data_IF_872055884881
#
_entry.id   IF_872055884881
#
_cell.length_a   1.000
_cell.length_b   1.000
_cell.length_c   1.000
_cell.angle_alpha   90.00
_cell.angle_beta   90.00
_cell.angle_gamma   90.00
#
_symmetry.space_group_name_H-M   'P 1'
#
loop_
_entity.id
_entity.type
_entity.pdbx_description
1 polymer ?
#
# COMPACT_ATOMS: atom_id res chain seq x y z
N UNK A 1 -1.06 6.90 -14.50
CA UNK A 1 -0.26 5.52 -14.17
C UNK A 1 -1.36 4.96 -13.57
N UNK A 2 -1.36 3.43 -14.22
CA UNK A 2 -2.88 2.90 -14.01
C UNK A 2 -2.07 1.72 -12.70
N UNK A 3 -0.82 1.45 -12.62
CA UNK A 3 -0.17 0.43 -12.29
C UNK A 3 1.10 1.01 -12.09
N UNK A 4 1.09 0.99 -10.42
CA UNK A 4 2.79 1.64 -9.84
C UNK A 4 3.15 0.70 -8.97
N UNK A 5 4.30 0.24 -8.50
CA UNK A 5 4.94 -0.35 -7.81
C UNK A 5 6.19 0.43 -6.92
N UNK A 6 5.90 1.41 -5.82
CA UNK A 6 6.80 2.10 -5.08
C UNK A 6 7.77 1.31 -4.16
N UNK A 7 9.19 1.77 -3.55
CA UNK A 7 9.62 1.55 -2.60
C UNK A 7 10.57 2.93 -2.50
N UNK A 8 10.04 3.16 -0.89
CA UNK A 8 10.88 4.32 -0.18
C UNK A 8 12.20 4.16 0.12
N UNK A 9 13.11 5.46 -0.30
CA UNK A 9 14.19 5.08 -0.38
C UNK A 9 14.60 6.30 0.84
N UNK A 10 14.19 7.12 0.97
CA UNK A 10 13.95 8.14 2.12
C UNK A 10 12.91 8.74 2.80
N UNK A 11 12.69 9.41 3.94
CA UNK A 11 11.87 10.43 4.63
C UNK A 11 12.76 11.20 5.32
N UNK A 12 12.65 12.13 5.77
CA UNK A 12 12.82 13.21 6.41
C UNK A 12 11.50 13.94 6.64
N UNK A 13 11.52 14.35 8.25
CA UNK A 13 10.86 15.73 8.73
C UNK A 13 11.33 16.98 8.90
N UNK A 14 10.84 17.75 8.05
CA UNK A 14 12.06 18.85 7.97
C UNK A 14 12.23 19.73 9.20
N UNK A 15 13.58 20.23 9.95
CA UNK A 15 14.52 20.20 9.36
C UNK A 15 15.75 18.63 9.39
N UNK A 16 15.43 17.93 9.70
CA UNK A 16 16.13 16.44 10.46
C UNK A 16 16.48 16.09 9.23
N UNK A 17 17.79 15.01 9.47
CA UNK A 17 18.38 14.58 8.17
C UNK A 17 17.43 13.60 7.39
N UNK A 18 17.82 12.76 6.48
CA UNK A 18 17.24 11.35 5.34
C UNK A 18 17.13 10.41 6.33
N UNK A 19 16.57 9.43 6.37
CA UNK A 19 16.82 8.17 6.94
C UNK A 19 15.69 7.16 6.12
N UNK A 20 15.84 5.93 6.13
CA UNK A 20 15.14 4.96 6.27
C UNK A 20 15.02 3.81 6.66
N UNK A 21 14.36 3.75 8.13
CA UNK A 21 14.15 2.83 8.80
C UNK A 21 13.54 1.78 8.62
N UNK A 22 12.58 1.75 7.31
CA UNK A 22 11.40 1.05 6.97
C UNK A 22 11.81 -0.22 5.95
N UNK A 23 11.14 -1.32 5.80
CA UNK A 23 10.89 -1.44 4.20
C UNK A 23 9.71 -1.28 3.85
N UNK A 24 9.22 -0.04 3.29
CA UNK A 24 8.40 0.56 2.20
C UNK A 24 8.54 0.31 1.02
N UNK A 25 6.66 -0.44 0.72
CA UNK A 25 6.37 -1.19 -0.11
C UNK A 25 4.81 -0.41 -0.58
N UNK A 26 4.48 -0.02 -1.34
CA UNK A 26 3.37 0.83 -2.17
C UNK A 26 2.35 0.24 -2.76
N UNK A 27 1.80 -0.21 -3.53
CA UNK A 27 0.50 -1.16 -4.24
C UNK A 27 -0.02 0.21 -4.62
N UNK A 28 0.22 0.77 -6.23
CA UNK A 28 -1.32 1.68 -6.42
C UNK A 28 -1.49 0.71 -7.65
N UNK A 29 -2.96 0.89 -7.61
CA UNK A 29 -3.72 0.07 -8.75
C UNK A 29 -5.14 0.78 -9.11
N UNK A 30 -5.33 1.66 -10.59
CA UNK A 30 -6.20 2.30 -10.68
C UNK A 30 -5.75 3.73 -9.80
N UNK A 31 -6.97 3.79 -9.16
CA UNK A 31 -7.17 4.87 -8.03
C UNK A 31 -7.06 4.81 -6.70
N UNK A 32 -7.02 3.36 -6.48
CA UNK A 32 -6.43 2.55 -4.92
C UNK A 32 -5.20 2.39 -4.74
N UNK A 33 -4.60 2.42 -3.23
CA UNK A 33 -3.52 1.92 -2.96
C UNK A 33 -3.35 0.99 -1.56
N UNK A 34 -2.16 0.23 -1.61
CA UNK A 34 -2.08 -0.22 -0.06
C UNK A 34 -0.35 -0.13 0.27
N UNK A 35 -0.09 0.94 0.75
CA UNK A 35 1.05 1.29 1.61
C UNK A 35 1.36 0.64 2.85
N UNK A 36 2.47 -0.08 3.16
CA UNK A 36 2.99 -1.38 3.90
C UNK A 36 4.67 -0.48 4.67
N UNK A 37 4.73 -0.10 5.75
CA UNK A 37 5.83 0.06 5.87
C UNK A 37 6.13 -0.95 7.04
N UNK A 38 7.33 -1.69 7.13
CA UNK A 38 7.97 -2.37 8.09
C UNK A 38 9.25 -2.24 9.00
N UNK A 39 9.63 -2.26 9.91
CA UNK A 39 10.54 -1.70 10.60
C UNK A 39 11.58 -2.77 10.43
N UNK A 40 12.95 -2.36 9.46
CA UNK A 40 13.92 -3.10 9.30
C UNK A 40 14.50 -3.91 10.13
N UNK A 41 14.77 -2.85 11.52
CA UNK A 41 15.15 -3.67 12.68
C UNK A 41 14.37 -4.82 13.58
N UNK A 42 13.02 -5.27 13.12
CA UNK A 42 12.45 -5.78 14.53
C UNK A 42 11.08 -6.36 13.55
N UNK A 43 10.99 -6.13 12.22
CA UNK A 43 10.05 -6.42 11.64
C UNK A 43 8.77 -6.07 12.27
N UNK A 44 8.49 -4.98 12.86
CA UNK A 44 6.91 -4.86 13.44
C UNK A 44 6.10 -3.36 12.65
N UNK A 45 5.14 -3.44 12.70
CA UNK A 45 4.62 -2.18 11.67
C UNK A 45 4.75 -0.93 12.12
N UNK A 46 5.49 -0.15 11.22
CA UNK A 46 5.59 1.43 11.41
C UNK A 46 4.80 2.11 11.07
N UNK A 47 4.38 1.57 9.92
CA UNK A 47 3.11 2.53 9.12
C UNK A 47 1.88 1.60 8.44
N UNK A 48 0.72 1.63 8.11
CA UNK A 48 0.13 0.94 7.08
C UNK A 48 -1.04 1.99 6.68
N UNK A 49 -1.19 1.85 6.00
CA UNK A 49 -1.92 2.65 5.01
C UNK A 49 -3.03 1.98 4.01
N UNK A 50 -4.30 2.18 3.77
CA UNK A 50 -5.32 1.80 2.04
C UNK A 50 -6.01 2.56 2.12
N UNK A 51 -6.02 3.49 0.43
CA UNK A 51 -7.30 3.82 0.42
C UNK A 51 -7.13 4.14 -1.16
N UNK A 52 -7.96 5.62 -1.37
CA UNK A 52 -7.80 6.13 -2.55
C UNK A 52 -7.12 7.08 -2.79
N UNK A 53 -6.52 7.13 -3.75
CA UNK A 53 -5.33 8.24 -4.33
C UNK A 53 -6.55 9.11 -5.25
N UNK A 54 -6.38 10.45 -5.07
CA UNK A 54 -6.76 11.55 -5.95
C UNK A 54 -5.57 12.37 -6.65
N UNK A 55 -5.66 12.38 -8.11
CA UNK A 55 -4.58 13.34 -8.94
C UNK A 55 -5.53 14.53 -8.73
N UNK A 56 -4.89 15.40 -7.87
CA UNK A 56 -5.36 16.89 -7.58
C UNK A 56 -5.14 17.73 -9.30
N UNK A 57 -3.55 17.28 -9.42
CA UNK A 57 -3.03 18.57 -10.48
C UNK A 57 -2.05 17.66 -11.41
N UNK A 58 -1.63 17.93 -12.46
CA UNK A 58 -1.01 17.06 -13.60
C UNK A 58 0.29 17.42 -13.58
N UNK A 59 0.38 19.01 -13.31
CA UNK A 59 2.01 19.65 -13.82
C UNK A 59 1.70 21.01 -12.65
N UNK A 60 2.68 21.15 -11.84
CA UNK A 60 3.53 19.81 -11.33
C UNK A 60 2.57 18.43 -10.91
N UNK A 61 2.70 17.46 -10.52
CA UNK A 61 2.17 16.59 -9.68
C UNK A 61 1.35 16.61 -8.73
N UNK A 62 0.18 16.68 -8.29
CA UNK A 62 0.11 16.77 -6.59
C UNK A 62 -1.30 15.34 -6.48
N UNK A 63 -0.97 15.07 -5.69
CA UNK A 63 -1.95 14.05 -5.41
C UNK A 63 -2.39 13.52 -3.52
N UNK A 64 -3.37 13.38 -3.24
CA UNK A 64 -4.40 13.38 -2.02
C UNK A 64 -4.65 11.92 -2.11
N UNK A 65 -4.59 11.69 -1.03
CA UNK A 65 -4.59 10.10 -0.22
C UNK A 65 -5.40 10.38 0.99
N UNK A 66 -6.59 9.68 0.75
CA UNK A 66 -7.96 9.53 1.51
C UNK A 66 -7.65 8.42 2.16
N UNK A 67 -7.65 8.36 3.19
CA UNK A 67 -7.25 6.56 3.64
C UNK A 67 -8.49 5.76 4.92
N UNK A 68 -9.07 5.01 3.88
CA UNK A 68 -9.80 4.50 4.83
C UNK A 68 -9.51 3.53 5.77
N UNK A 69 -7.96 3.04 5.95
CA UNK A 69 -7.56 2.90 6.89
C UNK A 69 -6.04 2.99 7.19
N UNK A 70 -5.47 3.58 8.48
CA UNK A 70 -4.86 4.05 8.75
C UNK A 70 -3.94 3.65 10.06
N UNK A 71 -3.07 3.19 10.13
CA UNK A 71 -2.23 2.37 11.58
C UNK A 71 -2.16 3.67 12.49
N UNK A 72 -1.81 4.95 12.16
CA UNK A 72 -1.04 6.03 12.48
C UNK A 72 -2.08 7.10 12.30
N UNK A 73 -2.83 8.71 13.22
CA UNK A 73 -3.27 9.51 12.99
C UNK A 73 -4.78 9.04 12.13
N UNK A 74 -5.65 8.69 13.48
CA UNK A 74 -7.04 8.21 12.83
C UNK A 74 -7.74 9.23 12.98
N UNK A 75 -7.66 10.69 12.96
CA UNK A 75 -8.33 11.61 12.71
C UNK A 75 -7.79 11.67 10.61
N UNK A 76 -9.23 11.92 10.34
CA UNK A 76 -9.23 12.15 8.66
C UNK A 76 -8.38 13.38 8.13
N UNK A 77 -7.36 13.59 7.94
CA UNK A 77 -6.72 14.16 7.28
C UNK A 77 -6.51 13.94 5.92
N UNK A 78 -6.69 14.81 4.76
CA UNK A 78 -5.99 14.66 3.20
C UNK A 78 -4.34 14.77 3.20
N UNK A 79 -4.13 13.66 3.06
CA UNK A 79 -2.36 13.72 2.90
C UNK A 79 -2.70 14.58 1.58
N UNK A 80 -1.91 15.59 1.47
CA UNK A 80 -1.50 15.82 0.12
C UNK A 80 0.00 16.15 -0.13
N UNK A 81 0.52 15.60 -1.55
CA UNK A 81 1.86 15.76 -1.33
C UNK A 81 1.95 16.33 -3.21
N UNK A 82 2.87 17.21 -3.37
CA UNK A 82 3.60 17.35 -4.76
C UNK A 82 4.41 16.82 -4.79
N UNK A 83 4.65 15.80 -6.40
CA UNK A 83 5.92 15.56 -6.50
C UNK A 83 6.59 16.12 -7.76
N UNK A 84 7.88 16.00 -7.83
CA UNK A 84 9.02 16.44 -8.34
C UNK A 84 9.77 15.15 -9.00
N UNK A 85 10.29 14.76 -10.46
CA UNK A 85 10.68 14.16 -10.86
C UNK A 85 12.60 14.21 -11.17
N UNK A 86 12.85 13.46 -10.81
CA UNK A 86 14.76 13.56 -10.03
C UNK A 86 15.50 13.24 -11.19
N UNK A 87 16.38 13.72 -11.50
CA UNK A 87 16.92 13.04 -12.46
C UNK A 87 17.83 11.76 -13.14
N UNK A 88 17.80 10.99 -11.56
CA UNK A 88 17.66 9.63 -11.54
C UNK A 88 16.97 8.72 -11.62
N UNK A 89 16.00 9.36 -11.94
CA UNK A 89 14.44 8.42 -12.68
C UNK A 89 13.74 8.07 -11.08
N UNK A 90 14.15 9.02 -10.26
CA UNK A 90 12.84 8.64 -8.85
C UNK A 90 12.17 10.49 -8.58
N UNK A 91 11.33 9.88 -7.66
CA UNK A 91 10.43 10.94 -7.45
C UNK A 91 10.60 11.60 -6.31
N UNK A 92 10.82 12.88 -5.82
CA UNK A 92 10.87 13.25 -5.22
C UNK A 92 9.16 13.95 -4.27
N UNK A 93 8.73 13.57 -3.18
CA UNK A 93 7.53 13.92 -2.58
C UNK A 93 8.04 15.06 -1.64
N UNK A 94 6.86 15.93 -1.56
CA UNK A 94 7.01 17.05 -1.08
C UNK A 94 5.85 17.15 0.03
N UNK A 95 5.37 16.97 1.21
CA UNK A 95 3.93 17.32 1.59
C UNK A 95 3.58 17.76 3.18
N UNK A 96 3.10 18.45 3.95
CA UNK A 96 2.85 18.30 5.41
C UNK A 96 2.05 17.38 6.25
N UNK A 97 2.27 16.64 7.52
CA UNK A 97 1.05 15.91 7.96
C UNK A 97 1.56 15.88 9.23
N UNK A 98 0.70 15.48 10.46
CA UNK A 98 0.85 15.37 11.46
C UNK A 98 2.36 14.18 11.68
N UNK A 99 3.19 14.61 12.64
CA UNK A 99 4.86 14.04 13.12
C UNK A 99 4.42 12.97 14.23
N UNK A 100 4.09 11.22 14.26
CA UNK A 100 3.80 10.54 15.22
C UNK A 100 5.32 10.86 16.23
N UNK A 101 6.33 10.63 15.32
CA UNK A 101 7.46 11.43 16.78
C UNK A 101 7.86 12.91 17.09
N UNK A 102 6.90 13.62 16.72
CA UNK A 102 6.72 14.85 17.04
C UNK A 102 5.09 15.26 18.05
N UNK A 103 4.63 14.17 18.71
CA UNK A 103 3.08 14.55 19.54
C UNK A 103 2.38 15.30 18.16
N UNK A 104 2.42 13.87 17.07
CA UNK A 104 1.34 14.94 16.03
C UNK A 104 1.13 16.17 15.39
N UNK A 105 2.14 17.17 16.01
CA UNK A 105 2.12 18.33 15.44
C UNK A 105 2.47 17.90 13.64
N UNK A 106 1.75 18.98 12.93
CA UNK A 106 2.17 19.16 11.59
C UNK A 106 3.40 20.11 11.22
N UNK A 107 4.25 19.02 10.52
CA UNK A 107 5.56 18.80 9.88
C UNK A 107 5.70 18.72 8.71
N UNK A 108 6.34 19.88 7.66
CA UNK A 108 6.70 19.58 6.19
C UNK A 108 7.74 18.27 6.47
N UNK A 109 7.68 17.05 5.40
CA UNK A 109 7.97 15.91 5.03
C UNK A 109 8.54 16.26 3.67
N UNK A 110 9.86 15.29 3.28
CA UNK A 110 10.58 14.88 2.35
C UNK A 110 10.36 13.15 1.94
N UNK A 111 10.04 12.86 1.17
CA UNK A 111 10.17 11.11 0.75
C UNK A 111 10.78 10.99 -0.94
N UNK A 112 11.36 10.53 -0.77
CA UNK A 112 12.12 9.90 -2.07
C UNK A 112 12.03 8.47 -2.12
N UNK A 113 11.21 8.15 -3.58
CA UNK A 113 10.65 7.09 -3.82
C UNK A 113 10.98 6.43 -5.08
N UNK A 114 11.81 5.51 -5.35
CA UNK A 114 12.03 4.76 -6.67
C UNK A 114 11.00 3.70 -6.91
N UNK A 115 10.93 3.23 -7.93
CA UNK A 115 10.06 2.81 -8.49
C UNK A 115 10.60 1.29 -8.73
N UNK A 116 9.41 0.04 -8.69
CA UNK A 116 9.94 -1.32 -9.61
C UNK A 116 9.02 -1.54 -10.67
N UNK A 117 9.99 -1.89 -11.38
CA UNK A 117 9.38 -2.12 -12.97
C UNK A 117 8.50 -3.95 -12.79
N UNK A 118 7.42 -3.24 -13.16
CA UNK A 118 6.13 -4.71 -12.92
C UNK A 118 6.24 -5.12 -14.73
N UNK A 119 6.63 -6.59 -14.73
CA UNK A 119 6.60 -6.90 -16.25
C UNK A 119 5.10 -6.98 -16.52
N UNK A 120 5.20 -6.91 -18.02
CA UNK A 120 3.89 -7.24 -18.70
C UNK A 120 3.39 -8.39 -18.51
N UNK A 121 2.14 -8.38 -17.94
CA UNK A 121 1.78 -10.08 -18.08
C UNK A 121 0.45 -9.90 -17.93
N UNK A 122 -0.26 -11.45 -18.64
CA UNK A 122 -1.94 -11.61 -18.88
C UNK A 122 -2.38 -11.58 -17.45
N UNK A 123 -1.36 -11.91 -16.34
CA UNK A 123 -2.29 -11.55 -14.86
C UNK A 123 -2.43 -10.12 -14.03
N UNK A 124 -3.34 -9.78 -14.24
CA UNK A 124 -4.26 -8.14 -14.19
C UNK A 124 -3.55 -8.18 -12.67
N UNK A 125 -2.90 -6.77 -12.48
CA UNK A 125 -3.08 -6.18 -10.86
C UNK A 125 -4.20 -5.95 -10.65
N UNK A 126 -4.21 -5.84 -9.40
CA UNK A 126 -5.91 -5.49 -8.49
C UNK A 126 -5.70 -5.10 -7.25
N UNK A 127 -6.90 -4.40 -6.65
CA UNK A 127 -6.93 -4.51 -5.20
C UNK A 127 -8.08 -4.68 -4.71
N UNK A 128 -8.80 -5.46 -3.69
CA UNK A 128 -9.89 -5.88 -2.53
C UNK A 128 -9.96 -5.69 -1.70
N UNK A 129 -11.14 -5.39 -1.36
CA UNK A 129 -11.41 -4.79 -0.06
C UNK A 129 -12.82 -5.68 0.57
N UNK A 130 -12.69 -5.98 2.04
CA UNK A 130 -13.83 -6.60 2.37
C UNK A 130 -14.19 -6.18 3.85
N UNK A 131 -15.17 -5.77 4.06
CA UNK A 131 -15.62 -5.24 5.51
C UNK A 131 -16.83 -6.24 6.44
N UNK A 132 -16.59 -6.68 7.14
CA UNK A 132 -17.33 -6.94 8.30
C UNK A 132 -17.39 -6.83 9.71
N UNK A 133 -18.22 -7.28 10.31
CA UNK A 133 -18.34 -6.79 11.85
C UNK A 133 -17.36 -7.07 12.80
N UNK A 134 -16.26 -7.35 12.39
CA UNK A 134 -14.97 -7.27 12.63
C UNK A 134 -13.58 -6.38 12.17
N UNK A 135 -13.85 -5.95 11.15
CA UNK A 135 -13.44 -4.73 10.54
C UNK A 135 -13.06 -4.57 9.08
N UNK A 136 -11.83 -4.21 8.71
CA UNK A 136 -11.63 -3.73 7.16
C UNK A 136 -10.51 -4.59 6.67
N UNK A 137 -10.45 -5.25 5.61
CA UNK A 137 -9.37 -5.76 5.03
C UNK A 137 -9.44 -5.45 3.73
N UNK A 138 -8.11 -4.85 3.36
CA UNK A 138 -7.63 -4.34 2.08
C UNK A 138 -6.70 -5.64 1.63
N UNK A 139 -6.72 -6.04 0.31
CA UNK A 139 -5.64 -7.16 -0.35
C UNK A 139 -5.13 -6.59 -1.40
N UNK A 140 -3.44 -6.23 -1.75
CA UNK A 140 -3.44 -6.07 -3.26
C UNK A 140 -2.25 -7.04 -3.88
N UNK A 141 -2.38 -6.82 -5.20
CA UNK A 141 -1.43 -7.68 -5.74
C UNK A 141 -0.95 -6.82 -7.45
N UNK A 142 0.38 -6.90 -7.15
CA UNK A 142 1.13 -6.05 -8.45
C UNK A 142 1.90 -7.15 -8.89
N UNK A 143 2.43 -7.57 -9.98
CA UNK A 143 3.07 -8.13 -9.97
C UNK A 143 3.66 -9.42 -9.47
N UNK A 144 4.84 -9.75 -8.91
CA UNK A 144 5.42 -10.65 -7.98
C UNK A 144 5.18 -10.25 -6.77
N UNK A 145 4.25 -9.09 -6.09
CA UNK A 145 3.83 -8.50 -4.74
C UNK A 145 2.37 -8.98 -4.60
N UNK A 146 2.27 -9.16 -2.66
CA UNK A 146 1.15 -9.53 -2.29
C UNK A 146 1.49 -8.81 -1.04
N UNK A 147 0.36 -7.73 -0.64
CA UNK A 147 -0.11 -7.23 0.77
C UNK A 147 -1.34 -7.28 1.19
N UNK A 148 -1.18 -8.21 2.62
CA UNK A 148 -2.93 -7.55 3.19
C UNK A 148 -2.85 -6.91 4.65
N UNK A 149 -3.75 -5.84 4.37
CA UNK A 149 -3.38 -5.29 6.11
C UNK A 149 -5.17 -5.58 6.72
N UNK A 150 -4.91 -5.12 8.17
CA UNK A 150 -6.14 -5.72 8.47
C UNK A 150 -6.53 -4.91 9.56
N UNK A 151 -7.50 -3.49 9.51
CA UNK A 151 -7.93 -2.93 10.81
C UNK A 151 -8.82 -3.38 11.13
N UNK A 152 -8.40 -3.92 12.77
CA UNK A 152 -9.55 -3.98 13.64
C UNK A 152 -9.87 -3.12 14.40
N UNK A 153 -11.51 -2.80 15.21
CA UNK A 153 -11.99 -1.55 15.41
C UNK A 153 -11.17 -0.64 15.21
N UNK A 154 -10.43 0.20 16.15
CA UNK A 154 -9.45 1.70 15.54
C UNK A 154 -7.73 1.28 15.21
N UNK A 155 -7.47 0.14 15.26
CA UNK A 155 -6.04 -0.51 14.84
C UNK A 155 -5.81 -0.79 13.74
N UNK A 156 -4.76 -1.14 12.69
CA UNK A 156 -4.73 -2.07 11.84
C UNK A 156 -3.81 -3.29 12.37
N UNK A 157 -4.28 -3.77 12.80
CA UNK A 157 -3.64 -5.85 13.78
C UNK A 157 -3.02 -6.18 13.62
N UNK A 158 -3.39 -6.26 11.98
CA UNK A 158 -2.37 -7.62 11.14
C UNK A 158 -1.79 -7.23 9.82
N UNK A 159 -1.20 -7.52 8.91
CA UNK A 159 -0.51 -6.99 7.99
C UNK A 159 0.17 -8.40 7.74
N UNK A 160 0.34 -8.85 5.65
CA UNK A 160 1.14 -9.59 5.45
C UNK A 160 1.27 -8.83 4.02
N UNK A 161 2.55 -9.14 3.88
CA UNK A 161 3.51 -8.93 2.68
C UNK A 161 4.38 -10.35 2.52
N UNK A 162 3.96 -10.85 0.63
CA UNK A 162 4.74 -11.92 0.26
C UNK A 162 5.00 -11.76 -1.09
N UNK A 163 6.16 -12.14 -1.84
CA UNK A 163 6.78 -11.77 -2.89
C UNK A 163 7.00 -12.63 -3.54
N UNK A 164 7.09 -13.20 -5.04
CA UNK A 164 7.39 -14.24 -5.50
C UNK A 164 8.40 -14.17 -5.79
N UNK A 165 9.85 -15.31 -5.58
CA UNK A 165 10.88 -15.60 -5.43
C UNK A 165 10.93 -16.67 -6.66
N UNK A 166 11.82 -17.08 -7.69
CA UNK A 166 11.98 -18.14 -7.99
C UNK A 166 10.87 -18.89 -8.51
N UNK A 167 9.72 -18.18 -8.80
CA UNK A 167 8.72 -19.00 -9.14
C UNK A 167 7.60 -19.57 -7.94
N UNK A 168 7.80 -19.13 -6.57
CA UNK A 168 7.44 -19.36 -5.37
C UNK A 168 7.28 -18.03 -4.27
N UNK A 169 6.00 -18.19 -4.02
CA UNK A 169 5.64 -16.85 -2.91
C UNK A 169 6.11 -17.69 -1.72
N UNK A 170 6.70 -16.27 -1.35
CA UNK A 170 7.54 -16.18 0.24
C UNK A 170 7.08 -14.99 0.77
N UNK A 171 7.10 -15.38 2.32
CA UNK A 171 6.39 -14.80 2.93
C UNK A 171 7.53 -13.48 3.47
N UNK A 172 7.32 -12.66 3.52
CA UNK A 172 8.60 -11.55 3.97
C UNK A 172 7.94 -10.94 5.34
N UNK A 173 6.71 -10.77 5.31
CA UNK A 173 5.92 -10.07 6.76
C UNK A 173 5.03 -10.77 7.40
N UNK A 174 4.87 -11.22 8.24
CA UNK A 174 3.56 -12.09 8.76
C UNK A 174 2.90 -11.39 10.07
N UNK A 175 2.42 -10.48 10.52
CA UNK A 175 2.13 -10.10 11.79
C UNK A 175 0.22 -10.06 11.74
N UNK A 176 0.55 -10.41 13.53
CA UNK A 176 -1.10 -10.55 13.91
C UNK A 176 -1.71 -11.62 13.84
N UNK A 177 -2.75 -11.60 13.16
CA UNK A 177 -4.02 -13.01 12.75
C UNK A 177 -3.30 -13.51 11.42
N UNK A 178 -3.91 -14.95 11.17
CA UNK A 178 -4.03 -15.24 10.01
C UNK A 178 -4.66 -14.78 8.59
N UNK A 179 -4.33 -14.28 7.87
CA UNK A 179 -4.79 -13.57 6.68
C UNK A 179 -4.36 -14.24 5.66
N UNK A 180 -5.47 -13.97 4.36
CA UNK A 180 -5.69 -14.40 3.33
C UNK A 180 -4.35 -14.86 2.73
N UNK A 181 -3.59 -15.63 2.03
CA UNK A 181 -2.26 -15.72 1.48
C UNK A 181 -2.22 -16.42 0.36
N UNK A 182 -1.34 -15.66 -0.27
CA UNK A 182 -1.05 -16.74 -1.96
C UNK A 182 0.01 -18.23 -1.16
N UNK A 183 0.43 -18.14 -0.39
CA UNK A 183 1.40 -19.17 0.00
C UNK A 183 0.74 -20.42 0.81
N UNK A 184 -0.70 -20.21 1.38
CA UNK A 184 -1.55 -20.68 2.28
C UNK A 184 -2.86 -21.24 1.04
N UNK A 185 -3.30 -20.31 0.22
CA UNK A 185 -4.35 -20.62 -0.19
C UNK A 185 -4.06 -21.14 -1.95
N UNK A 186 -2.73 -20.53 -2.11
CA UNK A 186 -2.45 -20.65 -3.42
C UNK A 186 -2.58 -19.72 -4.64
N UNK A 187 -2.04 -19.74 -5.48
CA UNK A 187 -2.31 -18.52 -6.54
C UNK A 187 -3.70 -18.75 -7.11
N UNK A 188 -4.35 -20.25 -7.52
CA UNK A 188 -5.37 -20.52 -8.10
C UNK A 188 -6.84 -19.85 -7.42
N UNK A 189 -6.49 -19.58 -5.63
CA UNK A 189 -7.79 -19.04 -4.94
C UNK A 189 -7.79 -17.63 -5.04
N UNK A 190 -6.97 -16.65 -5.77
CA UNK A 190 -6.93 -15.32 -6.15
C UNK A 190 -7.21 -15.35 -7.56
N UNK A 191 -7.61 -16.15 -8.57
CA UNK A 191 -7.75 -16.14 -9.90
C UNK A 191 -8.66 -14.66 -10.39
N UNK A 192 -8.11 -13.97 -10.81
CA UNK A 192 -9.32 -12.90 -11.02
C UNK A 192 -10.25 -12.82 -12.66
N UNK A 193 -9.80 -14.38 -12.86
CA UNK A 193 -10.84 -14.64 -14.14
C UNK A 193 -12.36 -14.15 -13.48
N UNK A 194 -12.74 -13.37 -14.75
CA UNK A 194 -14.01 -12.88 -14.66
C UNK A 194 -14.65 -11.52 -13.36
N UNK A 195 -13.66 -11.30 -12.82
CA UNK A 195 -13.47 -10.27 -11.87
C UNK A 195 -14.03 -9.22 -12.56
N UNK A 196 -14.46 -8.15 -12.78
CA UNK A 196 -14.91 -6.71 -12.97
C UNK A 196 -15.20 -5.46 -11.69
N UNK A 197 -14.33 -4.75 -12.04
CA UNK A 197 -14.56 -3.37 -10.46
C UNK A 197 -15.87 -3.32 -10.06
N UNK A 198 -16.24 -3.00 -8.89
CA UNK A 198 -17.06 -2.41 -8.24
C UNK A 198 -18.29 -3.93 -7.87
N UNK A 199 -17.52 -4.97 -8.14
CA UNK A 199 -18.51 -6.34 -8.19
C UNK A 199 -17.60 -6.67 -6.90
N UNK A 200 -18.74 -7.39 -6.19
CA UNK A 200 -18.34 -9.01 -4.61
C UNK A 200 -18.11 -10.05 -5.68
N UNK A 201 -16.67 -10.23 -5.33
CA UNK A 201 -16.10 -11.81 -5.83
C UNK A 201 -15.70 -12.36 -4.05
N UNK A 202 -15.70 -14.42 -4.33
CA UNK A 202 -15.44 -14.87 -2.92
C UNK A 202 -13.98 -15.30 -3.23
N UNK A 203 -13.06 -14.90 -2.25
CA UNK A 203 -11.91 -15.23 -2.22
C UNK A 203 -11.63 -16.14 -1.04
N UNK A 204 -11.23 -17.33 -0.58
CA UNK A 204 -10.55 -18.11 0.40
C UNK A 204 -11.80 -18.04 1.53
N UNK A 205 -13.20 -18.01 0.80
CA UNK A 205 -14.34 -18.34 1.66
C UNK A 205 -14.81 -16.55 2.14
N UNK A 206 -13.83 -15.42 2.32
CA UNK A 206 -14.31 -14.32 2.33
C UNK A 206 -15.55 -13.77 0.86
N UNK A 207 -16.05 -12.69 1.34
CA UNK A 207 -16.79 -11.89 0.11
C UNK A 207 -15.48 -10.61 0.23
N UNK A 208 -15.34 -10.33 -0.89
CA UNK A 208 -14.50 -9.05 -1.45
C UNK A 208 -15.30 -8.22 -2.05
N UNK A 209 -15.25 -7.12 -1.78
CA UNK A 209 -15.96 -5.88 -3.22
C UNK A 209 -14.36 -5.56 -4.33
N UNK A 210 -14.30 -5.74 -5.25
CA UNK A 210 -13.01 -5.39 -6.05
C UNK A 210 -12.73 -4.43 -6.51
N UNK A 211 -11.79 -3.53 -5.91
CA UNK A 211 -11.97 -1.94 -5.98
C UNK A 211 -11.03 -1.57 -6.92
N UNK A 212 -9.86 -2.38 -7.85
CA UNK A 212 -9.59 -2.08 -8.20
C UNK A 212 -8.70 -3.13 -9.29
N UNK A 213 -8.83 -3.25 -11.03
CA UNK A 213 -8.39 -4.60 -11.67
C UNK A 213 -8.02 -4.26 -12.66
N UNK A 214 -6.56 -3.96 -13.05
CA UNK A 214 -6.03 -3.14 -14.08
C UNK A 214 -4.99 -3.75 -14.96
N UNK A 215 -4.87 -3.89 -16.21
CA UNK A 215 -3.93 -4.63 -16.96
C UNK A 215 -2.74 -4.18 -16.47
N UNK A 216 -1.46 -4.92 -16.53
CA UNK A 216 -0.07 -5.09 -16.33
C UNK A 216 0.80 -4.58 -17.45
#
# INVERSE_FOLDING_TARGET
MVVQLSYRKSLRWIPGEPSEPTSTLVLDVGDYFVDLRMLKADSSIDWAMAGKRTILSSSPLKCQWSKEICSQNTEAHDDIGEFEDLPNGDALEKGSMPNPDNNDEVQAYEEVWGSIEVEASDQPAWILRSRDESGITYVGKVGDWFQVLRKKEDEISSVLREQRVEGRWVKRYAVGEELPSMVDLGEGTFSPAGWQQDKDVQVGGVTYTVYALEKV
#
